data_IF_769851298372
#
_entry.id   IF_769851298372
#
_cell.length_a   1.000
_cell.length_b   1.000
_cell.length_c   1.000
_cell.angle_alpha   90.00
_cell.angle_beta   90.00
_cell.angle_gamma   90.00
#
_symmetry.space_group_name_H-M   'P 1'
#
loop_
_entity.id
_entity.type
_entity.pdbx_description
1 polymer ?
#
# COMPACT_ATOMS: atom_id res chain seq x y z
N UNK A 1 -1.64 29.37 -11.01
CA UNK A 1 -2.58 29.01 -12.34
C UNK A 1 -4.20 29.53 -12.11
N UNK A 2 -4.67 30.27 -13.01
CA UNK A 2 -6.28 30.70 -13.37
C UNK A 2 -6.87 29.31 -14.77
N UNK A 3 -7.38 28.73 -14.18
CA UNK A 3 -8.06 27.53 -14.68
C UNK A 3 -9.73 28.15 -14.80
N UNK A 4 -10.43 27.76 -15.86
CA UNK A 4 -11.76 27.57 -16.26
C UNK A 4 -12.28 26.41 -15.02
N UNK A 5 -13.49 26.61 -14.82
CA UNK A 5 -14.45 25.93 -14.10
C UNK A 5 -14.46 24.75 -14.95
N UNK A 6 -14.38 24.67 -16.40
CA UNK A 6 -14.96 23.58 -17.12
C UNK A 6 -13.33 22.52 -16.64
N UNK A 7 -12.00 23.43 -16.86
CA UNK A 7 -10.56 22.45 -16.67
C UNK A 7 -10.46 21.90 -15.24
N UNK A 8 -11.17 22.98 -14.15
CA UNK A 8 -10.68 22.30 -12.82
C UNK A 8 -11.92 21.22 -12.85
N UNK A 9 -12.93 21.12 -13.22
CA UNK A 9 -14.12 19.59 -13.23
C UNK A 9 -13.08 18.31 -13.82
N UNK A 10 -12.35 18.95 -14.92
CA UNK A 10 -11.81 17.68 -15.84
C UNK A 10 -10.49 17.04 -14.88
N UNK A 11 -10.26 17.99 -13.99
CA UNK A 11 -8.82 17.89 -13.22
C UNK A 11 -9.35 16.73 -12.24
N UNK A 12 -10.56 17.53 -11.32
CA UNK A 12 -11.00 17.12 -10.22
C UNK A 12 -11.55 15.04 -10.49
N UNK A 13 -12.23 14.60 -11.60
CA UNK A 13 -12.51 13.68 -12.54
C UNK A 13 -11.51 12.73 -12.72
N UNK A 14 -10.46 13.31 -13.37
CA UNK A 14 -8.89 12.29 -13.72
C UNK A 14 -8.33 11.83 -12.21
N UNK A 15 -8.00 13.05 -11.27
CA UNK A 15 -7.68 12.51 -10.18
C UNK A 15 -8.71 11.49 -9.15
N UNK A 16 -9.68 11.54 -9.55
CA UNK A 16 -10.83 10.79 -9.10
C UNK A 16 -10.61 9.12 -9.65
N UNK A 17 -10.12 9.32 -10.52
CA UNK A 17 -9.84 7.63 -11.33
C UNK A 17 -8.66 7.04 -10.83
N UNK A 18 -7.85 8.31 -10.74
CA UNK A 18 -6.63 7.69 -10.14
C UNK A 18 -6.68 7.59 -8.53
N UNK A 19 -7.70 8.16 -7.91
CA UNK A 19 -7.37 7.97 -6.54
C UNK A 19 -6.64 8.79 -5.98
N UNK A 20 -6.20 10.17 -6.23
CA UNK A 20 -5.11 10.78 -6.05
C UNK A 20 -5.82 12.10 -6.01
N UNK A 21 -4.85 13.71 -4.91
CA UNK A 21 -5.31 14.66 -4.96
C UNK A 21 -5.56 15.29 -6.13
N UNK A 22 -6.34 15.84 -6.79
CA UNK A 22 -6.36 17.10 -7.69
C UNK A 22 -5.14 17.66 -7.61
N UNK A 23 -4.42 18.16 -7.19
CA UNK A 23 -3.24 19.03 -6.79
C UNK A 23 -1.89 18.05 -7.53
N UNK A 24 -2.26 16.38 -6.91
CA UNK A 24 -1.22 15.79 -7.15
C UNK A 24 -0.62 15.29 -8.72
N UNK A 25 -2.39 14.89 -9.35
CA UNK A 25 -2.58 14.99 -10.78
C UNK A 25 -1.58 16.10 -11.28
N UNK A 26 -2.46 17.51 -11.22
CA UNK A 26 -2.02 18.48 -12.06
C UNK A 26 -0.29 19.09 -12.12
N UNK A 27 0.05 18.00 -10.71
CA UNK A 27 2.24 18.60 -10.64
C UNK A 27 2.37 17.47 -11.68
N UNK A 28 2.01 16.05 -11.59
CA UNK A 28 2.26 15.27 -12.38
C UNK A 28 2.24 15.58 -13.87
N UNK A 29 1.21 16.21 -14.17
CA UNK A 29 0.78 16.22 -16.02
C UNK A 29 1.73 17.61 -15.97
N UNK A 30 1.99 18.58 -14.95
CA UNK A 30 3.35 19.71 -14.93
C UNK A 30 4.48 19.48 -15.29
N UNK A 31 5.18 18.27 -14.57
CA UNK A 31 5.98 17.58 -15.10
C UNK A 31 6.66 16.94 -15.97
N UNK A 32 5.58 16.35 -16.08
CA UNK A 32 5.64 15.63 -17.40
C UNK A 32 5.80 16.48 -19.13
N UNK A 33 4.97 17.74 -18.46
CA UNK A 33 5.36 18.70 -19.73
C UNK A 33 6.34 19.26 -19.44
N UNK A 34 7.59 19.51 -18.31
CA UNK A 34 8.72 20.38 -18.28
C UNK A 34 9.88 19.13 -18.66
N UNK A 35 9.56 17.66 -18.69
CA UNK A 35 10.92 17.40 -18.97
C UNK A 35 10.20 15.58 -19.57
N UNK A 36 10.96 15.63 -20.58
CA UNK A 36 10.06 14.30 -21.45
C UNK A 36 10.60 13.05 -21.20
N UNK A 37 11.46 12.98 -19.78
CA UNK A 37 11.97 11.59 -19.33
C UNK A 37 10.83 11.92 -18.21
N UNK A 38 10.20 12.05 -18.17
CA UNK A 38 9.17 11.87 -16.82
C UNK A 38 8.00 11.04 -17.52
N UNK A 39 7.11 10.79 -16.68
CA UNK A 39 6.69 9.87 -16.83
C UNK A 39 5.45 9.75 -15.60
N UNK A 40 5.03 10.52 -14.94
CA UNK A 40 4.71 10.45 -13.63
C UNK A 40 3.25 10.32 -13.86
N UNK A 41 2.23 10.58 -15.11
CA UNK A 41 1.06 10.67 -15.06
C UNK A 41 0.94 8.93 -15.29
N UNK A 42 1.88 8.17 -15.90
CA UNK A 42 2.16 6.77 -16.36
C UNK A 42 2.26 5.96 -14.90
N UNK A 43 3.29 6.62 -14.00
CA UNK A 43 2.95 6.01 -12.74
C UNK A 43 2.06 5.88 -11.99
N UNK A 44 1.04 7.07 -11.61
CA UNK A 44 0.13 7.24 -11.34
C UNK A 44 -1.03 5.97 -11.82
N UNK A 45 -1.15 5.66 -13.00
CA UNK A 45 -1.99 4.98 -13.87
C UNK A 45 -1.67 3.74 -13.19
N UNK A 46 -0.57 3.25 -13.70
CA UNK A 46 0.02 2.15 -13.00
C UNK A 46 -0.76 1.92 -11.65
N UNK A 47 -0.40 2.91 -10.70
CA UNK A 47 -0.57 3.11 -9.05
C UNK A 47 -1.58 2.35 -9.00
N UNK A 48 -2.68 3.11 -9.58
CA UNK A 48 -3.97 3.37 -9.86
C UNK A 48 -4.55 1.99 -10.09
N UNK A 49 -3.96 1.42 -10.74
CA UNK A 49 -4.72 -0.27 -11.31
C UNK A 49 -3.88 -1.21 -10.72
N UNK A 50 -3.32 -1.33 -9.46
CA UNK A 50 -3.20 -2.05 -8.24
C UNK A 50 -4.29 -2.27 -7.58
N UNK A 51 -4.68 -3.46 -7.98
CA UNK A 51 -5.90 -3.70 -6.95
C UNK A 51 -5.49 -3.21 -5.27
N UNK A 52 -6.20 -2.32 -4.56
CA UNK A 52 -5.93 -2.09 -3.13
C UNK A 52 -6.68 -3.07 -2.51
N UNK A 53 -5.64 -4.03 -1.79
CA UNK A 53 -5.98 -4.95 -0.56
C UNK A 53 -7.55 -4.69 0.07
N UNK A 54 -8.26 -5.47 0.52
CA UNK A 54 -9.17 -5.03 1.07
C UNK A 54 -9.12 -4.55 2.56
N UNK A 55 -9.83 -3.59 2.89
CA UNK A 55 -9.47 -3.10 4.61
C UNK A 55 -9.46 -4.21 5.43
N UNK A 56 -10.33 -5.53 4.97
CA UNK A 56 -9.76 -6.54 5.98
C UNK A 56 -8.29 -7.20 6.31
N UNK A 57 -8.17 -7.15 4.65
CA UNK A 57 -6.87 -8.20 4.38
C UNK A 57 -5.62 -7.16 4.83
N UNK A 58 -5.63 -5.47 4.88
CA UNK A 58 -4.58 -4.37 4.55
C UNK A 58 -4.68 -4.59 6.88
N UNK A 59 -6.19 -4.49 7.21
CA UNK A 59 -5.85 -4.76 9.13
C UNK A 59 -5.56 -6.19 9.63
N UNK A 60 -5.08 -7.53 8.83
CA UNK A 60 -4.88 -8.14 8.89
C UNK A 60 -3.31 -8.47 8.65
N UNK A 61 -2.36 -7.96 7.37
CA UNK A 61 -1.80 -7.70 7.57
C UNK A 61 -1.03 -7.01 8.33
N UNK A 62 -1.63 -6.20 9.38
CA UNK A 62 -1.20 -5.29 9.89
C UNK A 62 -1.00 -5.71 11.45
N UNK A 63 -1.88 -6.54 11.79
CA UNK A 63 -1.81 -7.63 12.70
C UNK A 63 -0.26 -8.26 13.07
N UNK A 64 -0.13 -9.15 11.84
CA UNK A 64 1.13 -10.00 11.78
C UNK A 64 2.06 -8.70 11.78
N UNK A 65 2.08 -7.97 11.38
CA UNK A 65 3.16 -6.86 11.11
C UNK A 65 4.32 -6.50 12.94
N UNK A 66 2.66 -6.28 14.06
CA UNK A 66 2.73 -6.08 14.87
C UNK A 66 3.60 -7.47 15.47
N UNK A 67 2.97 -9.05 15.70
CA UNK A 67 3.22 -9.37 16.03
C UNK A 67 4.82 -10.28 16.03
N UNK A 68 4.74 -9.75 14.36
CA UNK A 68 6.78 -10.15 13.86
C UNK A 68 7.64 -8.52 14.97
N UNK A 69 6.95 -7.32 15.18
CA UNK A 69 7.59 -6.45 15.52
C UNK A 69 7.98 -6.81 17.37
N UNK A 70 6.81 -7.47 17.74
CA UNK A 70 7.04 -7.70 19.32
C UNK A 70 7.65 -9.16 19.43
N UNK A 71 7.75 -10.02 18.87
CA UNK A 71 9.03 -10.68 18.81
C UNK A 71 10.31 -10.61 18.72
N UNK A 72 10.64 -10.07 18.03
CA UNK A 72 11.76 -9.35 17.64
C UNK A 72 12.10 -8.49 18.60
N UNK A 73 11.12 -7.50 19.17
CA UNK A 73 11.85 -7.02 20.67
C UNK A 73 12.18 -8.33 22.16
N UNK A 74 11.28 -8.97 22.23
CA UNK A 74 11.00 -10.10 22.89
C UNK A 74 13.00 -10.38 22.73
N UNK A 75 13.18 -10.89 21.05
CA UNK A 75 14.48 -11.22 21.28
C UNK A 75 15.66 -10.19 21.76
N UNK A 76 15.40 -9.29 21.42
CA UNK A 76 16.45 -8.14 21.29
C UNK A 76 16.31 -7.82 23.38
N UNK A 77 15.58 -7.90 23.59
CA UNK A 77 15.46 -7.59 25.37
C UNK A 77 16.00 -8.97 25.81
N UNK A 78 16.04 -10.30 25.06
CA UNK A 78 17.05 -11.29 25.90
C UNK A 78 16.08 -12.33 26.37
N UNK A 79 14.63 -11.70 26.52
CA UNK A 79 13.36 -12.47 27.16
C UNK A 79 13.19 -14.02 26.83
N UNK A 80 13.40 -14.85 28.21
CA UNK A 80 13.73 -15.96 27.67
C UNK A 80 11.81 -16.66 26.88
N UNK A 81 11.99 -17.13 25.94
CA UNK A 81 10.32 -17.55 25.42
C UNK A 81 10.77 -18.94 25.68
N UNK A 82 9.45 -19.62 25.52
CA UNK A 82 9.07 -20.70 25.52
C UNK A 82 9.16 -21.52 24.61
N UNK A 83 9.65 -23.36 24.55
CA UNK A 83 9.79 -23.48 22.87
C UNK A 83 8.19 -24.19 22.60
N UNK A 84 7.91 -24.28 23.31
CA UNK A 84 6.47 -24.76 22.72
C UNK A 84 5.59 -23.31 21.98
N UNK A 85 5.48 -22.11 23.26
CA UNK A 85 5.00 -20.99 22.44
C UNK A 85 5.78 -20.49 21.32
N UNK A 86 6.68 -21.11 20.64
CA UNK A 86 7.51 -20.64 20.00
C UNK A 86 7.42 -21.53 18.28
N UNK A 87 6.81 -22.58 18.82
CA UNK A 87 6.38 -23.50 18.13
C UNK A 87 5.17 -23.37 17.31
N UNK A 88 4.57 -22.76 18.42
CA UNK A 88 2.67 -22.51 18.38
C UNK A 88 2.30 -21.53 17.30
N UNK A 89 3.50 -20.45 17.73
CA UNK A 89 3.45 -19.11 16.71
C UNK A 89 4.20 -19.15 15.48
N UNK A 90 4.76 -20.16 15.15
CA UNK A 90 5.27 -20.51 13.70
C UNK A 90 4.14 -21.03 12.75
N UNK A 91 3.59 -22.16 13.38
CA UNK A 91 2.40 -22.60 13.08
C UNK A 91 1.34 -21.79 12.30
N UNK A 92 0.78 -21.12 13.54
CA UNK A 92 0.31 -19.78 13.30
C UNK A 92 0.13 -18.84 12.28
N UNK A 93 2.06 -18.18 12.09
CA UNK A 93 2.29 -17.45 10.83
C UNK A 93 1.93 -18.57 9.04
N UNK A 94 2.34 -19.72 9.43
CA UNK A 94 2.70 -20.82 8.33
C UNK A 94 0.97 -20.65 7.75
N UNK A 95 -0.05 -21.12 8.77
CA UNK A 95 -1.17 -20.88 8.49
C UNK A 95 -2.06 -19.29 7.82
N UNK A 96 -1.45 -18.30 8.45
CA UNK A 96 -2.06 -16.77 7.89
C UNK A 96 -0.98 -16.69 6.46
N UNK A 97 0.03 -17.07 6.01
CA UNK A 97 1.49 -17.09 4.97
C UNK A 97 0.29 -17.81 3.96
N UNK A 98 0.12 -19.16 4.33
CA UNK A 98 -0.90 -19.75 3.36
C UNK A 98 -2.35 -18.93 2.83
N UNK A 99 -3.14 -18.38 3.83
CA UNK A 99 -3.95 -17.83 3.47
C UNK A 99 -4.17 -16.78 3.01
N UNK A 100 -2.99 -15.43 3.54
CA UNK A 100 -2.71 -14.47 2.37
C UNK A 100 -2.07 -14.76 0.89
N UNK A 101 -1.16 -16.00 0.87
CA UNK A 101 -0.68 -16.55 -0.46
C UNK A 101 -2.06 -16.54 -1.65
N UNK A 102 -2.54 -17.24 -1.03
CA UNK A 102 -4.03 -17.85 -1.84
C UNK A 102 -4.90 -16.08 -2.25
N UNK A 103 -4.69 -15.27 -1.36
CA UNK A 103 -5.30 -13.49 -1.82
C UNK A 103 -4.44 -12.88 -2.76
N UNK A 104 -3.49 -13.20 -2.94
CA UNK A 104 -2.09 -12.34 -3.57
C UNK A 104 -2.05 -12.97 -5.25
N UNK A 105 -2.63 -14.03 -4.81
CA UNK A 105 -2.34 -14.93 -6.34
C UNK A 105 -3.75 -14.66 -7.86
N UNK A 106 -4.88 -14.22 -7.18
CA UNK A 106 -5.95 -13.28 -8.17
C UNK A 106 -5.41 -12.26 -8.53
#
# INVERSE_FOLDING_TARGET
>A
MRVTRKEHDAIKRRARVLGVKPSTWARAVLRDALDERRHEVEVLAAQASVPRPSPELARAVEQVRRVGVNLNQVVRTGSVVDEKILVEVLAAFAEVRTLLRDEVAL
#
